data_IF_345791907985
#
_entry.id   IF_345791907985
#
_cell.length_a   1.000
_cell.length_b   1.000
_cell.length_c   1.000
_cell.angle_alpha   90.00
_cell.angle_beta   90.00
_cell.angle_gamma   90.00
#
_symmetry.space_group_name_H-M   'P 1'
#
loop_
_entity.id
_entity.type
_entity.pdbx_description
1 polymer ?
#
# COMPACT_ATOMS: atom_id res chain seq x y z
N UNK A 1 -11.66 12.96 22.11
CA UNK A 1 -10.56 13.13 22.62
C UNK A 1 -9.20 12.73 21.84
N UNK A 2 -8.44 13.88 21.04
CA UNK A 2 -7.46 13.12 20.08
C UNK A 2 -6.73 12.75 21.06
N UNK A 3 -5.72 11.08 20.54
CA UNK A 3 -5.38 10.87 21.68
C UNK A 3 -4.37 10.06 20.65
N UNK A 4 -3.10 9.86 21.60
CA UNK A 4 -1.58 9.11 20.89
C UNK A 4 -1.01 8.24 21.63
N UNK A 5 -0.84 6.75 21.50
CA UNK A 5 -0.43 6.13 22.50
C UNK A 5 1.53 6.05 22.26
N UNK A 6 2.00 6.22 23.24
CA UNK A 6 3.32 5.88 23.47
C UNK A 6 3.59 4.58 25.02
N UNK A 7 3.77 3.63 24.10
CA UNK A 7 4.21 2.19 25.22
C UNK A 7 5.35 1.16 25.00
N UNK A 8 5.79 0.86 26.07
CA UNK A 8 6.79 -0.32 26.67
C UNK A 8 8.14 0.49 25.39
N UNK A 9 8.57 1.66 26.27
CA UNK A 9 9.75 2.47 26.08
C UNK A 9 9.97 2.85 24.73
N UNK A 10 9.01 3.02 24.59
CA UNK A 10 8.94 4.09 22.80
C UNK A 10 9.38 5.46 23.03
N UNK A 11 10.58 5.84 22.19
CA UNK A 11 10.96 7.03 22.05
C UNK A 11 10.97 7.99 21.05
N UNK A 12 9.98 9.36 21.37
CA UNK A 12 9.82 10.20 19.79
C UNK A 12 10.99 11.38 20.46
N UNK A 13 11.47 12.05 19.47
CA UNK A 13 12.13 12.97 19.89
C UNK A 13 12.16 14.03 18.42
N UNK A 14 11.90 15.39 18.49
CA UNK A 14 11.94 16.26 17.36
C UNK A 14 10.85 16.13 16.44
N UNK A 15 9.41 15.58 16.67
CA UNK A 15 8.40 14.66 16.10
C UNK A 15 7.10 15.22 16.14
N UNK A 16 5.93 15.19 15.13
CA UNK A 16 4.99 15.11 15.36
C UNK A 16 3.96 14.31 15.40
N UNK A 17 3.07 13.80 16.39
CA UNK A 17 2.17 12.50 16.35
C UNK A 17 1.03 12.59 16.04
N UNK A 18 0.11 12.02 14.96
CA UNK A 18 -0.76 12.54 14.80
C UNK A 18 -1.94 11.72 15.57
N UNK A 19 -3.42 11.99 15.39
CA UNK A 19 -4.16 11.19 16.60
C UNK A 19 -4.40 9.53 16.08
N UNK A 20 -4.25 8.59 17.58
CA UNK A 20 -4.86 7.18 16.75
C UNK A 20 -3.87 6.66 16.70
N UNK A 21 -2.45 7.28 16.46
CA UNK A 21 -1.12 6.58 16.15
C UNK A 21 -0.84 5.91 17.42
N UNK A 22 -0.48 4.74 17.33
CA UNK A 22 0.51 3.93 18.58
C UNK A 22 1.45 3.55 18.46
N UNK A 23 2.56 3.80 19.18
CA UNK A 23 3.92 3.52 18.91
C UNK A 23 4.44 3.03 20.24
N UNK A 24 5.01 1.91 20.14
CA UNK A 24 5.62 0.63 21.05
C UNK A 24 7.16 -0.03 20.66
N UNK A 25 7.66 0.16 21.60
CA UNK A 25 9.16 -0.10 21.48
C UNK A 25 9.77 0.18 20.60
N UNK A 26 9.49 1.50 19.28
CA UNK A 26 10.20 1.84 18.68
C UNK A 26 10.56 3.52 18.92
N UNK A 27 11.90 3.96 17.99
CA UNK A 27 12.09 5.61 17.96
C UNK A 27 11.94 6.38 16.78
N UNK A 28 11.62 7.19 17.23
CA UNK A 28 10.89 8.32 16.38
C UNK A 28 11.33 9.35 16.23
N UNK A 29 12.37 9.91 15.25
CA UNK A 29 13.21 11.04 15.23
C UNK A 29 13.04 11.95 14.50
N UNK A 30 12.45 13.29 14.62
CA UNK A 30 12.81 14.30 13.34
C UNK A 30 11.48 13.67 12.34
N UNK A 31 10.42 13.74 12.62
CA UNK A 31 9.11 12.98 11.55
C UNK A 31 7.99 13.91 12.01
N UNK A 32 6.94 13.39 10.86
CA UNK A 32 5.48 13.55 10.82
C UNK A 32 5.04 12.38 10.85
N UNK A 33 4.11 11.84 12.12
CA UNK A 33 3.67 10.81 11.75
C UNK A 33 2.15 10.32 12.37
N UNK A 34 1.47 10.45 11.35
CA UNK A 34 -0.21 9.85 11.40
C UNK A 34 -1.18 10.76 10.55
N UNK A 35 -2.43 10.06 10.82
CA UNK A 35 -3.28 9.88 12.03
C UNK A 35 -3.23 8.16 12.14
N UNK A 36 -3.01 7.47 12.91
CA UNK A 36 -3.93 5.90 12.62
C UNK A 36 -2.89 5.28 12.61
N UNK A 37 -1.19 5.41 12.78
CA UNK A 37 -0.34 4.57 12.48
C UNK A 37 -0.22 3.51 13.50
N UNK A 38 0.45 2.40 13.01
CA UNK A 38 0.69 1.21 14.18
C UNK A 38 2.01 0.84 14.26
N UNK A 39 2.54 0.94 15.09
CA UNK A 39 4.15 0.94 15.28
C UNK A 39 4.05 0.16 16.56
N UNK A 40 3.90 -1.13 16.23
CA UNK A 40 4.08 -2.22 17.99
C UNK A 40 5.74 -2.91 18.47
N UNK A 41 6.03 -3.03 17.90
CA UNK A 41 7.28 -3.35 17.60
C UNK A 41 9.00 -2.83 17.37
N UNK A 42 9.67 -2.71 18.24
CA UNK A 42 11.00 -2.69 17.57
C UNK A 42 11.33 -1.88 16.35
N UNK A 43 11.75 -0.63 16.24
CA UNK A 43 11.32 -0.09 14.62
C UNK A 43 12.13 1.14 14.51
N UNK A 44 12.37 1.71 13.74
CA UNK A 44 13.12 3.13 13.68
C UNK A 44 12.45 3.87 12.59
N UNK A 45 11.76 5.46 12.29
CA UNK A 45 11.85 6.24 11.85
C UNK A 45 12.39 7.40 11.92
N UNK A 46 13.11 7.88 10.96
CA UNK A 46 14.47 9.29 10.89
C UNK A 46 13.73 9.80 9.90
N UNK A 47 13.34 11.30 9.88
CA UNK A 47 12.93 12.21 8.32
C UNK A 47 11.97 11.43 7.83
N UNK A 48 11.11 10.96 8.26
CA UNK A 48 9.96 10.49 7.51
C UNK A 48 8.74 11.84 7.89
N UNK A 49 8.41 12.05 6.48
CA UNK A 49 7.06 12.70 6.29
C UNK A 49 5.19 12.09 5.98
N UNK A 50 4.85 11.41 7.14
CA UNK A 50 4.14 10.46 6.61
C UNK A 50 2.16 11.19 7.48
N UNK A 51 2.20 12.09 6.93
CA UNK A 51 0.71 13.25 7.97
C UNK A 51 -0.12 12.45 6.99
N UNK A 52 -0.58 11.28 5.68
CA UNK A 52 -1.81 10.47 5.46
C UNK A 52 -1.77 9.61 6.19
N UNK A 53 -1.27 8.89 6.91
CA UNK A 53 -1.60 8.05 8.33
C UNK A 53 -1.94 6.63 7.49
N UNK A 54 -2.58 6.03 8.76
CA UNK A 54 -3.41 4.46 8.48
C UNK A 54 -2.47 3.24 8.00
N UNK A 55 -1.11 3.64 8.28
CA UNK A 55 0.00 2.68 8.19
C UNK A 55 0.30 1.71 9.17
N UNK A 56 1.13 0.87 8.90
CA UNK A 56 1.46 -0.33 9.93
C UNK A 56 3.34 -0.53 9.73
N UNK A 57 3.68 -0.37 10.88
CA UNK A 57 5.54 -0.96 10.74
C UNK A 57 5.70 -1.92 11.49
N UNK A 58 6.29 -3.49 10.41
CA UNK A 58 6.76 -4.22 10.91
C UNK A 58 8.31 -4.44 12.12
N UNK A 59 8.27 -5.37 13.16
CA UNK A 59 9.42 -5.46 13.41
C UNK A 59 10.66 -5.18 12.85
N UNK A 60 11.85 -4.26 13.41
CA UNK A 60 12.59 -4.43 12.77
C UNK A 60 13.19 -3.74 11.41
N UNK A 61 11.94 -3.13 10.97
CA UNK A 61 11.74 -2.34 9.96
C UNK A 61 12.66 -0.34 10.19
N UNK A 62 13.52 -0.26 9.42
CA UNK A 62 14.60 0.89 9.53
C UNK A 62 14.12 1.98 8.25
N UNK A 63 13.47 2.71 8.74
CA UNK A 63 12.36 3.81 7.83
C UNK A 63 13.42 5.22 7.75
N UNK A 64 14.42 5.42 7.20
CA UNK A 64 15.48 6.03 7.16
C UNK A 64 16.44 6.15 7.24
N UNK A 65 17.23 4.43 6.96
CA UNK A 65 18.58 4.07 7.02
C UNK A 65 19.44 5.06 5.93
N UNK A 66 19.72 6.10 6.24
CA UNK A 66 20.33 6.98 5.51
C UNK A 66 21.97 7.15 6.58
N UNK A 67 22.25 6.48 7.04
CA UNK A 67 23.66 6.56 7.69
C UNK A 67 24.82 6.89 6.64
N UNK A 68 24.71 7.25 5.72
CA UNK A 68 25.38 7.11 4.44
C UNK A 68 26.71 7.84 4.07
N UNK A 69 27.36 8.76 5.43
CA UNK A 69 28.10 9.25 5.03
C UNK A 69 28.36 10.72 3.94
N UNK A 70 26.96 10.91 3.89
CA UNK A 70 26.80 12.11 2.69
C UNK A 70 25.83 13.07 3.45
N UNK A 71 26.11 14.55 2.53
CA UNK A 71 25.44 16.08 3.00
C UNK A 71 24.15 16.06 3.56
N UNK A 72 24.05 16.78 4.69
CA UNK A 72 22.35 16.62 5.91
C UNK A 72 21.13 16.11 4.84
N UNK A 73 20.83 15.37 5.53
CA UNK A 73 19.49 14.08 5.17
C UNK A 73 18.64 14.78 4.18
N UNK A 74 18.10 14.22 2.88
CA UNK A 74 16.80 13.37 2.34
C UNK A 74 15.52 13.39 2.96
N UNK A 75 14.38 13.34 2.95
CA UNK A 75 13.15 12.98 3.44
C UNK A 75 12.55 11.78 2.70
N UNK A 76 11.64 11.06 3.54
CA UNK A 76 10.62 10.40 2.61
C UNK A 76 9.53 10.67 2.75
N UNK A 77 8.60 10.74 1.81
CA UNK A 77 7.02 10.74 2.06
C UNK A 77 6.44 9.63 1.98
N UNK A 78 5.04 9.91 2.96
CA UNK A 78 4.81 7.84 2.56
C UNK A 78 3.64 8.47 2.77
N UNK A 79 2.69 7.90 1.54
CA UNK A 79 1.06 7.69 1.19
C UNK A 79 -0.03 7.09 2.03
N UNK A 80 -0.93 7.44 2.34
CA UNK A 80 -1.84 6.60 3.16
C UNK A 80 -1.54 5.21 3.21
N UNK A 81 -1.81 4.43 4.41
CA UNK A 81 -1.73 3.01 4.33
C UNK A 81 -0.83 1.99 4.50
N UNK A 82 0.46 2.59 4.13
CA UNK A 82 1.61 1.86 3.91
C UNK A 82 1.81 1.10 5.12
N UNK A 83 2.58 0.10 4.41
CA UNK A 83 2.51 -0.98 5.55
C UNK A 83 4.38 -1.28 4.66
N UNK A 84 5.09 -1.92 6.02
CA UNK A 84 6.15 -2.05 5.97
C UNK A 84 6.80 -3.33 6.53
N UNK A 85 6.97 -4.17 6.20
CA UNK A 85 7.02 -5.72 6.03
C UNK A 85 8.45 -5.54 6.90
N UNK A 86 8.40 -6.90 7.69
CA UNK A 86 9.62 -7.21 9.01
C UNK A 86 10.91 -6.54 8.53
N UNK A 87 11.99 -6.70 8.97
CA UNK A 87 12.99 -6.06 8.98
C UNK A 87 13.29 -5.68 7.23
N UNK A 88 12.21 -4.66 6.48
CA UNK A 88 12.63 -3.48 5.83
C UNK A 88 13.18 -2.76 5.96
N UNK A 89 13.89 -1.70 4.92
CA UNK A 89 14.42 -0.70 5.14
C UNK A 89 14.48 0.89 3.91
N UNK A 90 13.94 1.81 4.40
CA UNK A 90 14.17 2.77 3.40
C UNK A 90 15.00 3.62 3.14
N UNK A 91 15.81 4.06 2.26
CA UNK A 91 17.21 4.60 1.90
C UNK A 91 15.72 5.91 1.36
N UNK A 92 16.56 7.11 1.61
CA UNK A 92 16.55 8.36 1.14
C UNK A 92 17.27 8.77 -0.20
N UNK A 93 16.40 9.62 -1.06
CA UNK A 93 15.15 9.61 -0.97
C UNK A 93 14.22 9.00 -1.46
N UNK A 94 12.80 9.08 -0.74
CA UNK A 94 11.62 8.19 -0.96
C UNK A 94 10.64 8.47 -0.89
N UNK A 95 10.27 8.41 -2.07
CA UNK A 95 8.67 8.76 -2.39
C UNK A 95 7.29 8.10 -2.44
N UNK A 96 6.46 7.94 -1.70
CA UNK A 96 5.37 7.06 -1.94
C UNK A 96 4.21 7.44 -1.65
N UNK A 97 4.09 9.17 -1.85
CA UNK A 97 2.99 9.43 -1.39
C UNK A 97 1.51 9.28 -2.54
N UNK A 98 1.65 8.95 -3.76
CA UNK A 98 1.05 8.40 -5.06
C UNK A 98 0.81 6.57 -4.57
N UNK A 99 1.31 5.91 -3.84
CA UNK A 99 1.35 4.88 -3.67
C UNK A 99 0.82 4.34 -2.64
N UNK A 100 -1.00 4.94 -2.34
CA UNK A 100 -1.78 4.38 -1.12
C UNK A 100 -1.51 3.08 -1.01
N UNK A 101 -1.88 2.33 0.14
CA UNK A 101 -1.82 1.26 0.67
C UNK A 101 -0.96 -0.38 -0.29
N UNK A 102 0.30 0.53 -0.36
CA UNK A 102 1.66 -0.44 -0.58
C UNK A 102 1.81 -1.29 0.47
N UNK A 103 2.52 -2.32 0.12
CA UNK A 103 3.28 -3.52 0.89
C UNK A 103 4.83 -2.82 0.35
N UNK A 104 5.97 -3.17 1.45
CA UNK A 104 7.12 -2.92 1.06
C UNK A 104 7.31 -4.35 2.03
N UNK A 105 7.70 -5.16 1.11
CA UNK A 105 7.78 -6.91 1.40
C UNK A 105 9.21 -6.74 2.77
N UNK A 106 9.03 -7.95 3.34
CA UNK A 106 9.86 -8.52 4.25
C UNK A 106 11.29 -8.69 4.30
N UNK A 107 11.80 -8.29 4.81
CA UNK A 107 13.50 -7.91 4.14
C UNK A 107 13.88 -7.31 3.15
N UNK A 108 13.15 -6.26 2.97
CA UNK A 108 13.43 -5.42 1.44
C UNK A 108 14.24 -3.55 2.24
N UNK A 109 14.76 -3.37 1.08
CA UNK A 109 15.01 -2.01 1.29
C UNK A 109 14.67 -1.34 0.26
N UNK A 110 13.92 -0.56 0.50
CA UNK A 110 13.42 0.83 -1.04
C UNK A 110 14.42 1.70 -1.11
N UNK A 111 15.28 1.60 -2.54
CA UNK A 111 15.85 2.38 -2.79
C UNK A 111 15.48 3.75 -2.88
N UNK A 112 16.45 4.34 -3.05
CA UNK A 112 15.79 6.07 -3.39
C UNK A 112 15.51 6.31 -4.67
N UNK A 113 13.54 6.14 -4.82
CA UNK A 113 12.59 6.47 -5.96
C UNK A 113 11.41 6.91 -5.30
N UNK A 114 10.78 7.34 -6.32
CA UNK A 114 9.30 7.52 -6.28
C UNK A 114 8.51 6.29 -6.68
N UNK A 115 7.35 5.86 -6.04
CA UNK A 115 6.50 5.29 -6.72
C UNK A 115 5.28 5.77 -6.72
N UNK A 116 4.37 5.56 -8.11
CA UNK A 116 3.39 6.23 -7.80
C UNK A 116 2.02 4.92 -8.72
N UNK A 117 2.42 4.27 -8.31
CA UNK A 117 1.40 2.77 -8.71
C UNK A 117 0.88 2.11 -6.81
N UNK A 118 -0.31 2.57 -6.69
CA UNK A 118 -0.95 2.09 -5.71
C UNK A 118 -1.28 0.86 -5.38
N UNK A 119 -1.50 0.50 -4.05
CA UNK A 119 -1.94 -0.62 -3.40
C UNK A 119 -0.76 -1.97 -4.15
N UNK A 120 0.62 -1.31 -4.24
CA UNK A 120 1.57 -2.44 -4.95
C UNK A 120 1.81 -3.36 -3.65
N UNK A 121 2.79 -4.25 -4.24
CA UNK A 121 3.85 -5.31 -3.32
C UNK A 121 4.89 -4.81 -3.81
N UNK A 122 5.66 -4.45 -3.33
CA UNK A 122 7.25 -3.78 -3.69
C UNK A 122 8.21 -4.67 -3.05
N UNK A 123 9.05 -5.33 -4.02
CA UNK A 123 9.82 -6.28 -3.38
C UNK A 123 11.23 -5.93 -3.57
N UNK A 124 12.60 -6.39 -3.37
CA UNK A 124 14.04 -6.22 -4.11
C UNK A 124 13.97 -6.63 -5.60
N UNK A 125 14.65 -5.67 -6.02
CA UNK A 125 14.62 -6.07 -7.60
C UNK A 125 16.05 -6.23 -7.67
N UNK A 126 16.57 -6.65 -8.67
CA UNK A 126 17.61 -6.98 -9.39
C UNK A 126 18.82 -5.91 -9.69
N UNK A 127 18.17 -4.82 -10.15
CA UNK A 127 19.03 -3.17 -10.73
C UNK A 127 18.83 -2.06 -9.92
N UNK A 128 19.18 -0.87 -10.25
CA UNK A 128 19.04 0.03 -9.26
C UNK A 128 17.89 0.05 -8.86
N UNK A 129 16.83 -0.17 -8.75
CA UNK A 129 15.44 -0.04 -8.87
C UNK A 129 14.53 -0.82 -8.30
N UNK A 130 13.67 -1.67 -7.08
CA UNK A 130 12.67 -2.12 -6.32
C UNK A 130 12.34 -2.56 -8.23
N UNK A 131 11.45 -4.21 -7.82
CA UNK A 131 10.77 -4.50 -8.29
C UNK A 131 9.45 -4.12 -7.75
N UNK A 132 8.50 -3.50 -8.67
CA UNK A 132 6.55 -3.03 -8.21
C UNK A 132 5.92 -4.44 -9.13
N UNK A 133 5.00 -4.33 -8.22
CA UNK A 133 3.92 -5.51 -8.58
C UNK A 133 2.69 -4.80 -8.23
N UNK A 134 2.32 -4.04 -9.48
CA UNK A 134 1.26 -3.08 -9.33
C UNK A 134 -0.21 -3.98 -9.35
N UNK A 135 -1.31 -3.03 -8.24
CA UNK A 135 -2.72 -3.52 -7.83
C UNK A 135 -2.23 -4.83 -6.59
N UNK A 136 -1.41 -5.12 -6.45
CA UNK A 136 -1.12 -6.36 -5.62
C UNK A 136 -2.30 -6.73 -4.54
N UNK A 137 -1.92 -5.43 -3.58
CA UNK A 137 -3.34 -5.81 -2.39
C UNK A 137 -4.67 -5.65 -3.11
N UNK A 138 -5.16 -5.50 -4.30
CA UNK A 138 -6.57 -4.85 -4.87
C UNK A 138 -6.89 -6.73 -5.32
N UNK A 139 -5.67 -7.78 -5.95
CA UNK A 139 -6.02 -9.01 -6.27
C UNK A 139 -5.97 -9.83 -5.14
N UNK A 140 -4.88 -9.68 -4.51
CA UNK A 140 -4.30 -11.19 -3.82
C UNK A 140 -4.39 -11.01 -2.63
N UNK A 141 -4.57 -9.82 -1.76
CA UNK A 141 -4.82 -9.22 -0.49
C UNK A 141 -5.81 -8.49 -0.20
N UNK A 142 -7.21 -8.29 -0.90
CA UNK A 142 -7.96 -7.59 -0.49
C UNK A 142 -8.85 -7.16 1.02
N UNK A 143 -8.62 -8.32 1.86
CA UNK A 143 -8.50 -8.82 3.15
C UNK A 143 -7.56 -7.81 3.79
N UNK A 144 -6.83 -7.08 3.68
CA UNK A 144 -5.65 -6.12 4.29
C UNK A 144 -6.61 -4.90 4.21
N UNK A 145 -6.97 -4.27 3.29
CA UNK A 145 -7.39 -2.91 2.75
C UNK A 145 -8.91 -2.99 4.12
N UNK A 146 -9.41 -3.78 3.58
CA UNK A 146 -11.07 -3.90 4.23
C UNK A 146 -10.83 -4.00 5.65
N UNK A 147 -10.23 -4.91 6.26
CA UNK A 147 -9.63 -4.88 7.59
C UNK A 147 -9.33 -3.93 7.99
N UNK A 148 -8.22 -2.86 7.02
CA UNK A 148 -7.51 -1.80 7.75
C UNK A 148 -8.72 -0.71 7.47
N UNK A 149 -9.68 0.12 6.88
CA UNK A 149 -10.79 0.29 6.54
C UNK A 149 -11.44 0.31 8.07
N UNK A 150 -12.29 -0.75 8.01
CA UNK A 150 -12.87 -1.32 9.13
C UNK A 150 -12.55 -0.93 10.92
N UNK A 151 -11.09 -1.22 10.91
CA UNK A 151 -10.44 -0.96 12.15
C UNK A 151 -10.52 -0.06 12.43
N UNK A 152 -9.58 0.85 11.40
CA UNK A 152 -9.47 2.59 11.66
C UNK A 152 -10.94 3.18 11.66
N UNK A 153 -12.09 2.94 10.68
CA UNK A 153 -13.29 3.44 11.08
C UNK A 153 -13.68 2.97 12.43
N UNK A 154 -13.58 1.66 13.05
CA UNK A 154 -14.10 1.65 14.22
C UNK A 154 -13.67 2.41 15.68
N UNK A 155 -11.80 2.89 15.48
CA UNK A 155 -11.40 3.27 16.70
C UNK A 155 -11.81 4.57 16.40
N UNK A 156 -12.17 5.39 15.27
CA UNK A 156 -11.90 6.62 15.26
C UNK A 156 -13.33 7.29 15.85
N UNK A 157 -14.63 6.49 15.33
CA UNK A 157 -16.17 6.49 15.71
C UNK A 157 -16.16 6.17 17.34
N UNK A 158 -15.21 5.64 17.79
CA UNK A 158 -14.59 5.71 19.74
C UNK A 158 -14.46 6.64 20.14
N UNK A 159 -13.59 7.54 19.20
CA UNK A 159 -12.61 8.59 19.90
C UNK A 159 -12.51 10.12 19.29
N UNK A 160 -13.28 10.07 18.22
CA UNK A 160 -13.29 11.07 17.67
C UNK A 160 -14.45 11.88 16.74
N UNK A 161 -14.71 13.09 16.78
CA UNK A 161 -16.31 13.61 16.21
C UNK A 161 -16.19 13.73 14.74
N UNK A 162 -14.68 14.40 14.25
CA UNK A 162 -14.51 14.66 12.60
C UNK A 162 -14.00 13.20 11.69
N UNK A 163 -14.92 12.31 10.90
CA UNK A 163 -13.97 11.51 10.56
C UNK A 163 -14.05 11.74 9.30
N UNK A 164 -12.21 11.92 8.58
CA UNK A 164 -11.97 11.83 7.34
C UNK A 164 -12.92 10.77 6.88
N UNK A 165 -12.82 11.04 5.68
CA UNK A 165 -13.50 10.09 4.24
C UNK A 165 -12.31 8.91 4.13
N UNK A 166 -12.38 8.04 5.07
CA UNK A 166 -11.51 6.49 4.88
C UNK A 166 -11.57 5.70 4.00
N UNK A 167 -12.66 5.47 3.00
CA UNK A 167 -12.94 4.88 2.13
C UNK A 167 -11.68 4.65 1.56
N UNK A 168 -11.16 3.49 1.12
CA UNK A 168 -9.72 3.42 -0.08
C UNK A 168 -10.04 3.48 -1.21
N UNK A 169 -11.33 3.28 -1.76
CA UNK A 169 -11.70 3.75 -2.97
C UNK A 169 -12.51 5.22 -3.40
N UNK A 170 -11.64 6.05 -2.25
CA UNK A 170 -12.31 7.52 -2.32
C UNK A 170 -11.79 7.99 -3.72
N UNK A 171 -12.31 8.93 -4.18
CA UNK A 171 -12.16 9.62 -5.03
C UNK A 171 -10.13 10.25 -5.09
N UNK A 172 -9.59 10.34 -4.10
CA UNK A 172 -8.08 10.91 -4.40
C UNK A 172 -7.61 9.34 -4.55
N UNK A 173 -7.73 8.31 -4.17
CA UNK A 173 -7.35 7.29 -4.42
C UNK A 173 -7.41 6.85 -5.67
N UNK A 174 -8.79 7.00 -6.63
CA UNK A 174 -9.18 6.47 -7.65
C UNK A 174 -8.34 7.61 -8.43
N UNK A 175 -8.33 8.55 -8.05
CA UNK A 175 -7.09 9.64 -9.09
C UNK A 175 -5.58 9.07 -9.66
N UNK A 176 -5.06 8.73 -8.09
CA UNK A 176 -4.37 7.58 -8.18
C UNK A 176 -4.03 6.36 -9.19
N UNK A 177 -4.95 5.70 -8.87
CA UNK A 177 -5.52 4.37 -9.48
C UNK A 177 -5.74 4.70 -11.40
N UNK A 178 -6.53 5.67 -11.57
CA UNK A 178 -6.54 6.14 -13.16
C UNK A 178 -4.86 6.38 -13.67
N UNK A 179 -4.33 7.56 -12.75
CA UNK A 179 -3.06 7.71 -13.43
C UNK A 179 -2.34 6.32 -13.53
N UNK A 180 -2.19 5.61 -12.47
CA UNK A 180 -1.65 4.42 -12.73
C UNK A 180 -1.90 3.61 -14.15
N UNK A 181 -3.17 3.47 -14.01
CA UNK A 181 -3.97 2.54 -15.63
C UNK A 181 -3.14 3.61 -16.74
N UNK A 182 -3.11 4.63 -16.80
CA UNK A 182 -2.16 5.77 -18.06
C UNK A 182 -0.83 4.66 -18.04
N UNK A 183 0.33 4.79 -16.99
CA UNK A 183 1.39 5.19 -16.76
C UNK A 183 1.33 3.30 -17.59
N UNK A 184 0.76 2.40 -17.10
CA UNK A 184 1.01 1.22 -17.25
C UNK A 184 0.35 0.89 -18.57
N UNK A 185 -0.56 1.16 -18.92
CA UNK A 185 -0.83 1.06 -20.42
C UNK A 185 -0.07 1.72 -21.21
N UNK A 186 0.80 2.54 -21.40
CA UNK A 186 2.15 3.29 -21.92
C UNK A 186 2.97 2.06 -21.99
N UNK A 187 3.16 1.50 -20.57
CA UNK A 187 4.46 0.79 -20.69
C UNK A 187 3.92 -0.51 -21.47
N UNK A 188 2.53 -1.02 -21.58
CA UNK A 188 2.50 -1.80 -22.13
C UNK A 188 2.72 -1.77 -23.58
N UNK A 189 2.42 -0.63 -24.36
CA UNK A 189 2.12 -0.67 -25.57
C UNK A 189 4.21 -0.13 -26.25
N UNK A 190 4.61 0.87 -25.21
CA UNK A 190 6.04 0.10 -25.64
C UNK A 190 7.01 -0.95 -25.79
N UNK A 191 6.34 -1.88 -24.65
CA UNK A 191 7.01 -2.99 -24.68
C UNK A 191 6.53 -3.68 -25.91
N UNK A 192 5.50 -3.49 -26.32
CA UNK A 192 5.04 -4.63 -27.74
C UNK A 192 5.74 -3.66 -29.05
N UNK A 193 6.72 -2.35 -28.84
CA UNK A 193 6.86 -1.64 -29.72
C UNK A 193 8.46 -2.00 -29.86
N UNK A 194 9.57 -2.63 -28.69
CA UNK A 194 10.46 -3.39 -28.69
C UNK A 194 10.93 -4.33 -29.10
N UNK A 195 11.78 -4.85 -30.42
CA UNK A 195 12.00 -5.78 -31.08
C UNK A 195 12.48 -6.49 -30.13
N UNK A 196 12.60 -7.74 -30.29
CA UNK A 196 13.18 -9.57 -29.42
C UNK A 196 14.87 -9.41 -29.03
N UNK A 197 15.02 -8.48 -29.42
CA UNK A 197 16.85 -8.29 -29.12
C UNK A 197 17.60 -7.11 -28.87
N UNK A 198 18.36 -6.93 -27.62
CA UNK A 198 19.81 -6.72 -27.59
C UNK A 198 19.30 -6.30 -26.31
N UNK A 199 20.26 -7.33 -25.00
CA UNK A 199 20.85 -6.89 -24.02
C UNK A 199 22.12 -6.48 -24.01
N UNK A 200 22.75 -5.49 -24.64
CA UNK A 200 24.00 -5.14 -23.92
C UNK A 200 24.25 -3.81 -23.90
N UNK A 201 24.13 -3.10 -22.87
CA UNK A 201 24.37 -1.72 -22.93
C UNK A 201 25.17 -1.29 -21.25
N UNK A 202 26.02 -1.15 -20.87
CA UNK A 202 26.88 -0.76 -19.75
C UNK A 202 26.51 0.75 -19.69
N UNK A 203 25.95 1.51 -18.15
CA UNK A 203 25.40 2.40 -18.02
C UNK A 203 26.76 3.43 -17.74
N UNK A 204 27.32 4.68 -18.24
CA UNK A 204 27.96 5.80 -17.84
C UNK A 204 27.18 6.90 -17.37
N UNK A 205 27.39 7.81 -16.28
CA UNK A 205 27.15 9.08 -15.83
C UNK A 205 26.33 9.42 -15.69
N UNK A 206 26.06 10.21 -14.24
CA UNK A 206 25.00 11.74 -13.91
C UNK A 206 24.18 12.31 -14.60
N UNK A 207 23.27 12.31 -13.24
CA UNK A 207 22.35 13.64 -13.40
C UNK A 207 21.21 13.53 -15.14
N UNK A 208 20.09 12.84 -14.55
CA UNK A 208 18.86 13.65 -14.80
C UNK A 208 17.38 12.82 -14.35
N UNK A 209 16.08 13.15 -13.87
CA UNK A 209 15.78 12.11 -13.18
C UNK A 209 14.84 11.36 -14.18
N UNK A 210 14.68 10.15 -14.81
CA UNK A 210 14.74 9.33 -15.44
C UNK A 210 13.29 9.00 -15.29
N UNK A 211 12.53 9.22 -16.44
CA UNK A 211 11.24 9.11 -16.88
C UNK A 211 11.23 7.74 -17.32
N UNK A 212 9.60 7.25 -17.14
CA UNK A 212 9.62 5.73 -17.12
C UNK A 212 9.87 5.35 -18.60
N UNK A 213 10.90 5.72 -19.11
CA UNK A 213 11.30 4.89 -20.29
C UNK A 213 12.56 3.98 -20.17
N UNK A 214 13.03 3.48 -19.56
CA UNK A 214 13.99 2.47 -19.71
C UNK A 214 14.25 2.05 -18.21
N UNK A 215 13.87 2.48 -17.12
CA UNK A 215 14.32 1.32 -16.09
C UNK A 215 12.66 0.70 -15.92
N UNK A 216 11.75 0.89 -16.29
CA UNK A 216 10.03 0.24 -16.32
C UNK A 216 10.60 -0.49 -16.75
N UNK A 217 10.61 -1.06 -18.08
CA UNK A 217 10.35 -2.65 -18.18
C UNK A 217 11.59 -3.45 -17.64
N UNK A 218 12.82 -3.12 -16.78
CA UNK A 218 13.20 -4.37 -15.91
C UNK A 218 12.75 -4.22 -14.70
N UNK A 219 11.15 -2.99 -13.99
CA UNK A 219 10.79 -3.35 -12.92
C UNK A 219 9.57 -4.21 -12.65
N UNK A 220 9.20 -4.34 -14.16
CA UNK A 220 8.05 -5.12 -14.35
C UNK A 220 8.23 -6.94 -14.25
N UNK A 221 7.30 -7.36 -13.63
CA UNK A 221 7.60 -8.92 -13.80
C UNK A 221 7.07 -9.48 -14.72
N UNK A 222 6.07 -9.43 -15.59
CA UNK A 222 5.49 -9.61 -16.73
C UNK A 222 4.29 -8.89 -17.44
N UNK A 223 4.04 -8.93 -19.07
CA UNK A 223 3.55 -8.31 -19.69
C UNK A 223 1.93 -8.33 -19.20
N UNK A 224 1.95 -9.47 -18.66
CA UNK A 224 0.76 -10.55 -17.87
C UNK A 224 0.17 -9.71 -16.46
N UNK A 225 1.33 -9.52 -15.62
CA UNK A 225 0.75 -8.59 -14.22
C UNK A 225 0.42 -6.91 -14.43
N UNK A 226 0.99 -6.70 -15.49
CA UNK A 226 0.67 -5.47 -16.18
C UNK A 226 -1.08 -5.70 -16.84
N UNK A 227 -1.68 -6.06 -17.50
CA UNK A 227 -2.59 -5.96 -17.71
C UNK A 227 -3.72 -6.60 -16.74
N UNK A 228 -3.30 -7.70 -15.55
CA UNK A 228 -3.75 -7.42 -14.50
C UNK A 228 -4.10 -6.52 -13.62
N UNK A 229 -2.97 -6.19 -13.01
CA UNK A 229 -3.23 -4.75 -12.91
C UNK A 229 -3.86 -3.82 -13.13
N UNK A 230 -3.73 -3.39 -14.36
CA UNK A 230 -4.88 -2.14 -15.19
C UNK A 230 -6.20 -2.62 -15.05
N UNK A 231 -7.04 -4.15 -15.02
CA UNK A 231 -7.99 -4.60 -14.57
C UNK A 231 -8.56 -4.04 -13.46
N UNK A 232 -7.42 -4.65 -12.44
CA UNK A 232 -7.64 -4.50 -11.08
C UNK A 232 -8.45 -3.32 -10.44
N UNK A 233 -7.36 -2.20 -11.30
CA UNK A 233 -7.83 -0.85 -11.04
C UNK A 233 -8.86 -0.42 -11.55
N UNK A 234 -9.42 -0.79 -12.99
CA UNK A 234 -10.53 -0.25 -13.37
C UNK A 234 -11.83 -0.24 -12.71
N UNK A 235 -11.95 -2.22 -12.32
CA UNK A 235 -12.61 -2.55 -10.96
C UNK A 235 -12.66 -1.50 -10.10
N UNK A 236 -11.64 -1.37 -9.32
CA UNK A 236 -11.51 -0.50 -7.97
C UNK A 236 -12.41 0.93 -7.71
N UNK A 237 -11.72 1.15 -9.50
CA UNK A 237 -12.60 2.82 -9.84
C UNK A 237 -14.23 2.55 -9.98
N UNK A 238 -14.35 2.19 -10.53
CA UNK A 238 -15.81 1.43 -10.57
C UNK A 238 -16.13 1.24 -9.49
N UNK A 239 -16.45 0.06 -8.68
CA UNK A 239 -16.28 0.30 -7.46
C UNK A 239 -16.37 1.45 -6.71
N UNK A 240 -15.38 2.49 -6.30
CA UNK A 240 -15.78 3.26 -5.66
C UNK A 240 -16.71 4.24 -6.07
N UNK A 241 -16.86 4.48 -7.54
CA UNK A 241 -18.32 5.64 -8.22
C UNK A 241 -19.08 4.61 -8.21
N UNK A 242 -19.48 3.76 -7.57
CA UNK A 242 -21.23 3.02 -7.82
C UNK A 242 -21.08 3.35 -5.95
N UNK A 243 -20.30 3.63 -5.04
CA UNK A 243 -20.42 3.68 -3.58
C UNK A 243 -20.24 5.23 -3.57
N UNK A 244 -19.96 5.76 -4.22
CA UNK A 244 -20.38 7.17 -4.26
C UNK A 244 -21.67 7.81 -4.63
N UNK A 245 -22.69 6.77 -5.38
CA UNK A 245 -23.97 7.15 -6.06
C UNK A 245 -24.71 6.81 -5.00
N UNK A 246 -26.03 7.11 -4.72
CA UNK A 246 -26.93 6.97 -3.99
C UNK A 246 -27.88 5.84 -4.86
N UNK A 247 -28.09 4.49 -3.90
CA UNK A 247 -28.20 2.98 -4.29
C UNK A 247 -30.05 3.15 -5.20
N UNK A 248 -30.82 3.99 -4.90
CA UNK A 248 -31.60 4.53 -5.58
C UNK A 248 -31.81 5.04 -6.81
N UNK A 249 -30.36 5.37 -7.56
CA UNK A 249 -30.20 6.34 -8.70
C UNK A 249 -29.54 4.87 -9.43
N UNK A 250 -29.45 3.90 -8.81
CA UNK A 250 -28.86 2.31 -9.64
C UNK A 250 -29.80 1.81 -10.60
N UNK A 251 -29.05 2.12 -12.21
CA UNK A 251 -29.77 1.49 -13.05
C UNK A 251 -29.76 -0.24 -12.84
N UNK A 252 -30.20 -0.80 -13.63
CA UNK A 252 -30.19 -2.22 -13.86
C UNK A 252 -28.79 -3.19 -14.09
N UNK A 253 -28.46 -1.91 -14.93
CA UNK A 253 -26.75 -2.34 -15.27
C UNK A 253 -25.68 -1.90 -13.72
N UNK A 254 -26.20 -1.04 -13.48
CA UNK A 254 -24.89 -0.67 -11.95
C UNK A 254 -25.28 -1.68 -10.91
N UNK A 255 -26.35 -2.32 -10.64
CA UNK A 255 -26.59 -3.06 -9.77
C UNK A 255 -26.02 -4.54 -10.10
N UNK A 256 -26.19 -5.04 -11.08
CA UNK A 256 -25.64 -6.44 -12.10
C UNK A 256 -23.62 -5.88 -11.83
N UNK A 257 -23.67 -5.04 -12.35
CA UNK A 257 -21.58 -4.42 -11.90
C UNK A 257 -21.69 -4.72 -10.65
N UNK A 258 -21.82 -4.12 -10.01
CA UNK A 258 -21.55 -3.56 -8.23
C UNK A 258 -21.86 -5.23 -7.78
N UNK A 259 -23.00 -5.78 -7.82
CA UNK A 259 -22.88 -7.25 -7.62
C UNK A 259 -21.74 -8.42 -7.96
N UNK A 260 -21.41 -8.19 -9.26
CA UNK A 260 -20.02 -8.96 -10.25
C UNK A 260 -18.66 -8.39 -9.50
N UNK A 261 -18.58 -7.30 -8.87
CA UNK A 261 -17.70 -6.46 -8.79
C UNK A 261 -17.63 -7.13 -6.85
N UNK A 262 -18.61 -7.43 -6.04
CA UNK A 262 -18.54 -7.46 -5.08
C UNK A 262 -18.16 -9.04 -4.99
N UNK A 263 -18.36 -9.82 -5.74
CA UNK A 263 -18.68 -11.62 -5.70
C UNK A 263 -16.70 -11.61 -5.92
N UNK A 264 -16.71 -10.87 -6.72
CA UNK A 264 -14.89 -10.57 -7.23
C UNK A 264 -14.63 -10.94 -6.11
N UNK A 265 -14.51 -9.60 -4.97
CA UNK A 265 -13.91 -9.21 -3.82
C UNK A 265 -13.73 -10.35 -2.60
N UNK A 266 -15.02 -11.04 -3.00
CA UNK A 266 -15.47 -12.31 -2.24
C UNK A 266 -14.66 -13.17 -2.38
N UNK A 267 -14.72 -13.77 -3.60
CA UNK A 267 -13.38 -14.59 -4.12
C UNK A 267 -12.14 -14.51 -3.80
N UNK A 268 -11.46 -13.16 -3.99
CA UNK A 268 -10.07 -13.03 -3.39
C UNK A 268 -10.44 -12.97 -2.21
N UNK A 269 -11.03 -12.42 -1.54
CA UNK A 269 -11.04 -12.48 0.00
C UNK A 269 -11.22 -14.05 0.52
N UNK A 270 -11.53 -14.96 -0.32
CA UNK A 270 -11.52 -16.28 0.39
C UNK A 270 -10.17 -17.27 -0.24
N UNK A 271 -10.16 -16.72 -1.20
CA UNK A 271 -8.72 -16.87 -1.70
C UNK A 271 -7.44 -16.76 -0.44
N UNK A 272 -7.23 -15.66 -0.12
CA UNK A 272 -6.48 -15.26 1.29
C UNK A 272 -6.48 -16.27 1.94
N UNK A 273 -7.82 -16.30 2.68
CA UNK A 273 -8.29 -17.87 3.55
C UNK A 273 -7.34 -19.17 3.52
N UNK A 274 -7.60 -18.67 2.13
CA UNK A 274 -7.30 -20.75 1.66
C UNK A 274 -5.36 -20.79 1.14
N UNK A 275 -4.66 -19.71 0.57
CA UNK A 275 -3.34 -19.83 0.91
C UNK A 275 -2.99 -19.66 2.43
N UNK A 276 -3.50 -19.12 3.56
CA UNK A 276 -3.22 -19.28 4.91
C UNK A 276 -3.03 -20.28 5.47
N UNK A 277 -4.62 -20.99 5.27
CA UNK A 277 -4.79 -22.24 5.71
C UNK A 277 -3.86 -23.79 5.12
N UNK A 278 -2.93 -23.22 3.88
CA UNK A 278 -1.90 -24.00 3.51
C UNK A 278 -0.48 -23.88 4.10
N UNK A 279 -0.50 -22.44 4.53
CA UNK A 279 0.82 -22.07 5.64
C UNK A 279 1.09 -22.33 6.48
N UNK A 280 -0.35 -22.66 7.17
CA UNK A 280 -0.44 -22.87 8.35
C UNK A 280 -0.11 -24.46 8.80
N UNK A 281 -0.63 -24.98 7.68
CA UNK A 281 0.08 -26.92 7.91
C UNK A 281 1.38 -26.62 7.79
N UNK A 282 2.14 -25.57 7.45
CA UNK A 282 3.25 -25.93 6.92
C UNK A 282 5.05 -24.81 7.73
N UNK A 283 3.80 -24.33 9.15
CA UNK A 283 5.15 -23.84 9.89
C UNK A 283 5.30 -22.18 10.24
N UNK A 284 4.60 -21.31 11.27
CA UNK A 284 5.27 -20.34 12.35
C UNK A 284 3.78 -19.18 11.66
N UNK A 285 3.06 -18.29 12.59
CA UNK A 285 2.66 -17.07 12.66
C UNK A 285 2.88 -15.58 12.09
N UNK A 286 3.43 -15.49 10.35
CA UNK A 286 3.12 -13.81 10.80
C UNK A 286 2.71 -13.83 8.80
N UNK A 287 1.42 -13.94 8.86
CA UNK A 287 0.26 -13.78 7.44
C UNK A 287 -0.85 -12.84 7.86
N UNK A 288 -0.61 -11.88 6.84
CA UNK A 288 -1.68 -11.08 7.38
C UNK A 288 -3.46 -11.32 6.82
N UNK A 289 -3.18 -12.59 7.29
CA UNK A 289 -4.57 -13.46 7.08
C UNK A 289 -5.43 -12.86 8.27
N UNK A 290 -6.58 -12.93 8.21
CA UNK A 290 -7.92 -13.29 8.85
C UNK A 290 -7.39 -14.10 10.10
N UNK A 291 -7.70 -13.43 11.56
CA UNK A 291 -7.27 -14.39 12.89
C UNK A 291 -7.99 -15.26 13.05
N UNK A 292 -9.30 -15.21 12.71
CA UNK A 292 -9.85 -16.34 12.99
C UNK A 292 -11.19 -16.23 12.05
N UNK A 293 -11.98 -16.95 11.79
CA UNK A 293 -13.27 -17.08 10.74
C UNK A 293 -14.66 -16.07 10.94
N UNK A 294 -14.30 -15.65 12.17
CA UNK A 294 -15.55 -14.71 12.64
C UNK A 294 -15.16 -13.30 12.03
N UNK A 295 -13.60 -12.62 11.80
CA UNK A 295 -13.24 -11.88 11.72
C UNK A 295 -13.99 -11.83 9.94
N UNK A 296 -13.38 -12.86 9.08
CA UNK A 296 -13.97 -12.83 7.98
C UNK A 296 -15.35 -12.89 7.55
N UNK A 297 -15.97 -13.33 8.34
CA UNK A 297 -17.70 -12.99 8.55
C UNK A 297 -18.15 -11.59 8.37
N UNK A 298 -17.50 -11.05 9.09
CA UNK A 298 -17.44 -9.56 9.44
C UNK A 298 -17.47 -9.05 8.70
N UNK A 299 -16.18 -9.31 7.72
CA UNK A 299 -15.79 -8.86 6.10
C UNK A 299 -16.61 -8.70 5.50
N UNK A 300 -17.36 -10.33 4.97
CA UNK A 300 -17.92 -10.72 4.05
C UNK A 300 -19.29 -9.88 4.19
N UNK A 301 -19.97 -9.74 5.72
CA UNK A 301 -21.17 -9.08 5.72
C UNK A 301 -21.10 -7.71 5.07
N UNK A 302 -20.85 -7.38 6.24
CA UNK A 302 -19.63 -6.22 5.05
C UNK A 302 -19.85 -5.50 3.85
N UNK A 303 -19.37 -6.47 2.46
CA UNK A 303 -19.15 -6.37 1.66
C UNK A 303 -20.40 -6.63 1.07
N UNK A 304 -21.43 -7.67 1.87
CA UNK A 304 -22.84 -8.10 1.19
C UNK A 304 -23.08 -7.21 1.78
N UNK A 305 -23.49 -5.80 3.04
CA UNK A 305 -24.28 -4.81 3.30
C UNK A 305 -24.03 -3.88 1.98
N UNK A 306 -23.22 -3.73 1.45
CA UNK A 306 -23.09 -3.09 0.27
C UNK A 306 -23.68 -3.20 -0.96
N UNK A 307 -24.32 -4.32 -0.98
CA UNK A 307 -25.22 -4.44 -2.26
C UNK A 307 -26.55 -3.88 -2.28
N UNK A 308 -27.14 -3.19 -3.46
CA UNK A 308 -28.05 -2.60 -3.59
C UNK A 308 -29.32 -3.00 -3.37
#
# INVERSE_FOLDING_TARGET
MDNAALEQQASVNHSIIGPGTHIGQGEVHASIVGPMIAQHHQSLLIACDWRKGRGNIGYGANLGANHSSRLPDQSACFGEGQFFGLNSAVQFPGNLTEAPYSILAISTTLKPQRICLPFSLIISGTNAFNRIIPAWNLENNIFLILRTYRKMSKRWQEGYSDAPDWNPFRSENRAFMHRACELLTIALDKHQELPSETQTATPNSNNMPLLLGEAATSSFAFQADIAAAVISYQQAIRFGELLDQPSELFGKKDVQEMNEIISEMLLNLNKCREKDRRLTQVVHPASPAPKDDAELLQLRDFLESLRP
#
